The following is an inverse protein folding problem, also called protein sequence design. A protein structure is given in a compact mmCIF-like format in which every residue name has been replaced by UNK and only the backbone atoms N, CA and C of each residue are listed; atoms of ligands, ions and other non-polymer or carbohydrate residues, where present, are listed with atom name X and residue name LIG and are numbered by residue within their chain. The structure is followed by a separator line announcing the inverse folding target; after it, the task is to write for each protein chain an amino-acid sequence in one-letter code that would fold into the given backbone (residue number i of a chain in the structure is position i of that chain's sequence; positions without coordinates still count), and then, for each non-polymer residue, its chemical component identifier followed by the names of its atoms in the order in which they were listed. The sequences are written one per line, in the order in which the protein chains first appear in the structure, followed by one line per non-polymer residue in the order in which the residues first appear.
data_IF_289911348734
#
_entry.id   IF_289911348734
#
_cell.length_a   1.000
_cell.length_b   1.000
_cell.length_c   1.000
_cell.angle_alpha   90.00
_cell.angle_beta   90.00
_cell.angle_gamma   90.00
#
_symmetry.space_group_name_H-M   'P 1'
#
loop_
_entity.id
_entity.type
_entity.pdbx_description
1 polymer ?
#
# COMPACT_ATOMS: atom_id res chain seq x y z
N UNK A 1 -3.88 19.82 5.30
CA UNK A 1 -2.83 19.11 4.44
C UNK A 1 -3.86 18.46 3.72
N UNK A 2 -3.79 18.78 2.03
CA UNK A 2 -4.26 17.92 1.20
C UNK A 2 -4.32 16.14 0.95
N UNK A 3 -4.64 15.45 1.81
CA UNK A 3 -4.71 13.87 1.61
C UNK A 3 -5.56 14.04 0.19
N UNK A 4 -4.10 13.34 -0.59
CA UNK A 4 -4.93 12.84 -1.78
C UNK A 4 -5.98 12.32 -2.33
N UNK A 5 -7.06 12.70 -2.83
CA UNK A 5 -8.23 11.97 -3.07
C UNK A 5 -8.62 10.73 -3.02
N UNK A 6 -8.15 9.71 -2.47
CA UNK A 6 -8.45 8.39 -1.85
C UNK A 6 -9.41 7.88 -1.29
N UNK A 7 -10.53 7.92 -1.83
CA UNK A 7 -11.79 7.34 -0.61
C UNK A 7 -11.23 5.98 0.18
N UNK A 8 -10.91 5.46 1.11
CA UNK A 8 -10.56 3.88 1.38
C UNK A 8 -12.16 3.69 2.41
N UNK A 9 -12.56 2.87 1.66
CA UNK A 9 -13.82 2.07 2.25
C UNK A 9 -13.39 1.51 3.46
N UNK A 10 -14.08 1.28 4.57
CA UNK A 10 -13.98 0.11 5.60
C UNK A 10 -12.71 -0.83 5.02
N UNK A 11 -14.11 -2.08 4.06
CA UNK A 11 -13.66 -3.04 3.65
C UNK A 11 -12.19 -2.70 2.58
N UNK A 12 -11.61 -1.74 2.26
CA UNK A 12 -10.31 -1.75 2.01
C UNK A 12 -9.20 -1.20 2.47
N UNK A 13 -9.43 -1.35 3.80
CA UNK A 13 -8.62 -0.85 5.03
C UNK A 13 -8.08 -2.41 5.53
N UNK A 14 -9.51 -3.05 5.68
CA UNK A 14 -9.26 -4.76 6.25
C UNK A 14 -8.35 -5.40 5.51
N UNK A 15 -8.78 -4.98 4.15
CA UNK A 15 -7.69 -5.59 3.04
C UNK A 15 -6.23 -5.44 3.25
N UNK A 16 -6.47 -4.11 2.97
CA UNK A 16 -4.85 -3.65 3.36
C UNK A 16 -4.24 -4.59 4.68
N UNK A 17 -4.93 -4.12 5.58
CA UNK A 17 -4.57 -4.92 6.54
C UNK A 17 -4.03 -6.33 6.66
N UNK A 18 -4.83 -7.00 6.16
CA UNK A 18 -4.49 -8.25 5.75
C UNK A 18 -3.40 -8.50 5.12
N UNK A 19 -3.29 -7.54 4.08
CA UNK A 19 -2.04 -7.56 3.43
C UNK A 19 -0.65 -7.46 3.87
N UNK A 20 -0.82 -6.25 4.63
CA UNK A 20 0.18 -6.09 5.62
C UNK A 20 0.31 -6.75 6.08
N UNK A 21 -0.37 -7.64 7.22
CA UNK A 21 -0.35 -8.77 8.18
C UNK A 21 0.31 -9.99 7.50
N UNK A 22 -0.05 -10.36 6.06
CA UNK A 22 0.71 -11.51 5.59
C UNK A 22 2.22 -10.95 5.15
N UNK A 23 2.07 -10.02 4.53
CA UNK A 23 3.65 -9.44 4.36
C UNK A 23 5.08 -9.34 5.32
N UNK A 24 4.26 -9.12 6.95
CA UNK A 24 4.71 -9.03 8.39
C UNK A 24 5.24 -10.09 8.81
N UNK A 25 4.59 -11.21 8.05
CA UNK A 25 4.13 -12.63 8.53
C UNK A 25 6.01 -13.50 7.40
N UNK A 26 6.30 -12.96 6.53
CA UNK A 26 7.33 -13.21 5.82
C UNK A 26 8.12 -12.53 5.78
N UNK A 27 8.45 -11.19 6.99
CA UNK A 27 9.46 -10.51 7.52
C UNK A 27 9.50 -9.17 6.62
N UNK A 28 8.36 -8.69 5.41
CA UNK A 28 8.70 -7.65 4.72
C UNK A 28 8.39 -6.43 5.14
N UNK A 29 9.71 -5.57 5.50
CA UNK A 29 9.44 -4.24 6.18
C UNK A 29 8.71 -3.03 5.18
N UNK A 30 9.02 -3.35 4.13
CA UNK A 30 8.31 -1.93 3.39
C UNK A 30 7.68 -2.63 1.83
N UNK A 31 5.72 -2.82 2.00
CA UNK A 31 4.87 -3.16 1.13
C UNK A 31 4.72 -2.47 -0.10
N UNK A 32 4.62 -2.61 -1.07
CA UNK A 32 3.59 -1.74 -2.17
C UNK A 32 2.66 -2.95 -2.42
N UNK A 33 1.51 -2.13 -1.78
CA UNK A 33 0.12 -2.66 -2.24
C UNK A 33 -0.22 -2.08 -3.09
N UNK A 34 -0.60 -2.89 -4.09
CA UNK A 34 -1.39 -2.52 -5.24
C UNK A 34 -3.16 -2.78 -5.22
N UNK A 35 -3.87 -1.73 -5.60
CA UNK A 35 -5.59 -2.17 -5.35
C UNK A 35 -6.20 -1.46 -6.81
N UNK A 36 -7.22 -1.90 -7.15
CA UNK A 36 -7.97 -1.05 -8.20
C UNK A 36 -8.07 0.38 -8.16
N UNK A 37 -8.06 0.43 -7.07
CA UNK A 37 -7.63 2.44 -6.78
C UNK A 37 -6.61 2.55 -6.49
N UNK A 38 -5.53 1.86 -6.53
CA UNK A 38 -4.35 3.01 -6.53
C UNK A 38 -3.23 1.76 -5.94
N UNK A 39 -2.00 2.69 -6.09
CA UNK A 39 -0.62 2.04 -4.93
C UNK A 39 -0.24 2.65 -3.73
N UNK A 40 -0.21 2.06 -2.77
CA UNK A 40 0.35 2.44 -1.38
C UNK A 40 1.75 1.80 -1.28
N UNK A 41 2.33 2.40 -0.68
CA UNK A 41 3.61 1.93 -0.04
C UNK A 41 3.54 1.91 1.74
N UNK A 42 3.74 0.76 2.44
CA UNK A 42 2.98 0.82 3.97
C UNK A 42 4.75 0.47 4.58
N UNK A 43 4.83 0.82 5.65
CA UNK A 43 5.59 0.01 6.88
C UNK A 43 5.15 -0.47 7.27
N UNK A 44 5.15 -1.77 7.32
CA UNK A 44 4.13 -3.12 8.36
C UNK A 44 4.76 -2.84 9.50
N UNK A 45 6.23 -2.69 9.96
CA UNK A 45 6.72 -2.14 11.49
C UNK A 45 6.06 -1.01 12.08
N UNK A 46 5.46 0.17 11.56
CA UNK A 46 4.87 0.86 12.02
C UNK A 46 3.63 1.45 11.84
N UNK A 47 2.93 0.69 10.86
CA UNK A 47 1.84 0.57 10.44
C UNK A 47 1.07 1.39 9.48
N UNK A 48 1.96 2.46 9.23
CA UNK A 48 1.99 3.71 8.07
C UNK A 48 1.95 3.32 6.91
N UNK A 49 1.12 4.45 5.83
CA UNK A 49 0.92 4.11 4.89
C UNK A 49 1.98 5.60 4.76
N UNK A 50 3.39 5.25 3.74
CA UNK A 50 4.47 6.40 3.61
C UNK A 50 3.68 6.80 1.95
N UNK A 51 3.56 6.39 1.56
CA UNK A 51 2.91 6.61 0.04
C UNK A 51 1.50 6.06 -0.36
N UNK A 52 0.57 7.13 -0.88
CA UNK A 52 -0.31 6.41 -1.81
C UNK A 52 -0.46 7.26 -3.11
N UNK A 53 -0.72 6.52 -4.15
CA UNK A 53 -0.72 7.05 -5.55
C UNK A 53 -1.85 6.77 -6.16
N UNK A 54 -2.99 7.15 -6.76
CA UNK A 54 -4.33 6.84 -7.30
C UNK A 54 -3.84 6.12 -8.35
N UNK A 55 -5.00 5.02 -9.14
CA UNK A 55 -5.10 3.80 -9.67
C UNK A 55 -4.47 4.99 -11.27
N UNK A 56 -4.51 6.22 -11.56
CA UNK A 56 -3.72 6.60 -12.67
C UNK A 56 -2.83 7.12 -12.55
N UNK A 57 -2.26 7.09 -11.66
CA UNK A 57 -0.57 7.82 -11.31
C UNK A 57 0.29 6.19 -11.20
N UNK A 58 -0.24 5.26 -11.28
CA UNK A 58 0.23 4.02 -10.78
C UNK A 58 1.57 3.42 -12.39
N UNK A 59 0.88 3.87 -13.26
CA UNK A 59 1.37 4.15 -14.77
C UNK A 59 3.03 4.38 -15.23
N UNK A 60 3.94 4.09 -15.52
CA UNK A 60 5.29 4.39 -15.33
C UNK A 60 6.25 4.45 -13.92
N UNK A 61 5.54 4.32 -13.34
CA UNK A 61 6.04 4.80 -11.93
C UNK A 61 6.92 3.52 -11.40
N UNK A 62 8.50 4.30 -10.96
CA UNK A 62 9.29 3.49 -10.62
C UNK A 62 9.60 3.47 -9.02
N UNK A 63 9.01 2.15 -8.52
CA UNK A 63 9.17 1.87 -6.86
C UNK A 63 10.36 1.47 -6.54
N UNK A 64 10.75 2.13 -5.46
CA UNK A 64 12.47 1.43 -4.81
C UNK A 64 11.93 1.68 -3.41
N UNK A 65 12.98 0.89 -2.83
CA UNK A 65 12.87 0.81 -1.04
C UNK A 65 12.19 -0.23 -0.55
N UNK A 66 11.07 -1.03 -1.67
CA UNK A 66 10.28 -2.12 -1.46
C UNK A 66 10.83 -3.42 -0.91
N UNK A 67 10.65 -4.41 0.28
CA UNK A 67 10.75 -5.52 0.47
C UNK A 67 9.98 -6.83 -0.13
N UNK A 68 9.12 -5.77 -0.64
CA UNK A 68 7.78 -6.94 -1.18
C UNK A 68 6.31 -6.34 -1.83
N UNK A 69 6.10 -7.23 -2.42
CA UNK A 69 4.28 -6.16 -3.30
C UNK A 69 3.18 -7.77 -2.80
N UNK A 70 2.15 -6.62 -2.23
CA UNK A 70 0.90 -7.69 -2.25
C UNK A 70 0.06 -7.02 -3.75
N UNK A 71 -0.90 -7.84 -4.29
CA UNK A 71 -1.46 -7.52 -5.02
C UNK A 71 -2.93 -8.39 -4.82
N UNK A 72 -3.83 -6.53 -5.02
CA UNK A 72 -5.25 -7.31 -4.00
C UNK A 72 -6.27 -6.93 -5.84
#
# INVERSE_FOLDING_TARGET
MTQRDIELSQDDLEKLTCAVSKAGQKGVANTLVLCDKGAFIINVPSQTVITALSGSDVKDNIFTQIDGAVIL
#
